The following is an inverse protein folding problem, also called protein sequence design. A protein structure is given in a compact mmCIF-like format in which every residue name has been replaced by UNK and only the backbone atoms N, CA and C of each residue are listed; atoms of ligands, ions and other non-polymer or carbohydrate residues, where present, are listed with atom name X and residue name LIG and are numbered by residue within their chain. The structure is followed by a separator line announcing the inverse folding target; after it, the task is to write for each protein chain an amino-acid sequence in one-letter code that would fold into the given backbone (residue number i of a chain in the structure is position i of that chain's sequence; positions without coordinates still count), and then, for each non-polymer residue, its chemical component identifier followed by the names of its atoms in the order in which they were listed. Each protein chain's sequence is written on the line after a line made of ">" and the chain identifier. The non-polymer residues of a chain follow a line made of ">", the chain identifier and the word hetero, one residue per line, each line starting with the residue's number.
data_IF_669118859767
#
_entry.id   IF_669118859767
#
_cell.length_a   1.000
_cell.length_b   1.000
_cell.length_c   1.000
_cell.angle_alpha   90.00
_cell.angle_beta   90.00
_cell.angle_gamma   90.00
#
_symmetry.space_group_name_H-M   'P 1'
#
loop_
_entity.id
_entity.type
_entity.pdbx_description
1 polymer ?
#
# COMPACT_ATOMS: atom_id res chain seq x y z
N UNK A 1 17.73 -9.03 3.95
CA UNK A 1 18.07 -8.24 5.19
C UNK A 1 17.98 -6.67 5.19
N UNK A 2 18.60 -6.46 4.36
CA UNK A 2 18.92 -4.95 4.25
C UNK A 2 17.56 -4.60 3.89
N UNK A 3 16.52 -4.74 2.44
CA UNK A 3 15.26 -3.50 2.12
C UNK A 3 14.21 -3.66 3.69
N UNK A 4 14.34 -4.84 4.82
CA UNK A 4 13.76 -4.94 5.59
C UNK A 4 14.09 -4.26 6.92
N UNK A 5 15.24 -3.87 7.02
CA UNK A 5 15.47 -2.60 7.82
C UNK A 5 15.31 -1.53 7.21
N UNK A 6 15.49 -1.23 6.10
CA UNK A 6 15.28 0.05 5.09
C UNK A 6 13.24 0.13 5.11
N UNK A 7 12.68 -1.17 5.00
CA UNK A 7 11.32 -0.64 5.20
C UNK A 7 10.91 -0.04 6.97
N UNK A 8 11.68 -1.20 7.81
CA UNK A 8 11.69 -0.59 9.09
C UNK A 8 11.92 0.80 9.57
N UNK A 9 12.87 1.17 8.84
CA UNK A 9 13.16 2.39 9.81
C UNK A 9 12.45 3.46 8.79
N UNK A 10 11.82 3.51 7.43
CA UNK A 10 10.99 4.46 7.05
C UNK A 10 9.20 4.30 7.91
N UNK A 11 9.23 3.03 7.71
CA UNK A 11 7.82 2.33 8.61
C UNK A 11 7.66 3.60 10.20
N UNK A 12 9.11 3.42 10.63
CA UNK A 12 8.81 4.28 12.20
C UNK A 12 8.96 5.72 12.29
N UNK A 13 9.81 6.36 10.94
CA UNK A 13 9.35 7.45 10.72
C UNK A 13 7.99 7.90 10.25
N UNK A 14 7.10 7.21 9.34
CA UNK A 14 5.92 7.51 9.18
C UNK A 14 4.85 6.97 10.10
N UNK A 15 5.38 6.13 11.02
CA UNK A 15 4.28 6.07 12.75
C UNK A 15 4.38 6.76 13.27
N UNK A 16 5.69 7.67 13.43
CA UNK A 16 5.79 8.92 14.16
C UNK A 16 4.37 9.90 13.63
N UNK A 17 4.81 10.22 12.43
CA UNK A 17 4.61 11.36 11.61
C UNK A 17 2.85 10.95 11.38
N UNK A 18 2.30 9.41 10.70
CA UNK A 18 1.04 9.24 11.24
C UNK A 18 0.01 9.54 12.67
N UNK A 19 1.19 8.59 13.40
CA UNK A 19 0.38 8.58 14.66
C UNK A 19 0.10 7.12 14.53
N UNK A 20 0.08 5.98 13.59
CA UNK A 20 -0.06 4.97 13.16
C UNK A 20 0.54 3.83 13.44
N UNK A 21 0.54 2.57 13.90
CA UNK A 21 1.51 1.24 13.91
C UNK A 21 1.70 1.04 12.31
N UNK A 22 2.80 0.42 11.79
CA UNK A 22 2.93 0.01 10.82
C UNK A 22 2.51 -1.47 11.05
N UNK A 23 1.91 -2.06 9.83
CA UNK A 23 1.29 -3.37 9.81
C UNK A 23 1.91 -3.80 8.07
N UNK A 24 2.92 -5.27 8.81
CA UNK A 24 3.28 -5.48 7.22
C UNK A 24 2.52 -6.26 6.49
N UNK A 25 2.60 -6.03 5.05
CA UNK A 25 1.95 -6.64 4.09
C UNK A 25 2.22 -8.10 3.77
N UNK A 26 1.42 -8.84 4.64
CA UNK A 26 1.86 -10.34 4.62
C UNK A 26 0.79 -11.18 3.39
N UNK A 27 1.51 -11.19 2.54
CA UNK A 27 1.44 -12.72 1.41
C UNK A 27 0.12 -13.18 1.37
N UNK A 28 -0.76 -13.58 0.63
CA UNK A 28 -2.40 -13.60 0.72
C UNK A 28 -3.04 -12.77 1.26
N UNK A 29 -2.59 -11.65 1.84
CA UNK A 29 -3.41 -10.42 3.03
C UNK A 29 -4.08 -9.35 2.13
N UNK A 30 -5.05 -9.03 2.78
CA UNK A 30 -5.95 -8.00 1.79
C UNK A 30 -5.40 -6.95 2.75
N UNK A 31 -4.98 -5.76 2.21
CA UNK A 31 -4.10 -4.47 2.09
C UNK A 31 -6.14 -3.42 1.66
N UNK A 32 -6.53 -2.71 2.58
CA UNK A 32 -7.23 -2.04 2.44
C UNK A 32 -7.02 -0.84 2.86
N UNK A 33 -7.65 0.48 2.67
CA UNK A 33 -7.61 1.88 2.89
C UNK A 33 -7.03 2.89 2.47
N UNK A 34 -6.81 4.45 2.89
CA UNK A 34 -7.07 5.32 2.19
C UNK A 34 -4.93 5.28 1.75
N UNK A 35 -5.22 5.71 0.24
CA UNK A 35 -3.48 5.79 -0.06
C UNK A 35 -3.61 7.05 0.04
N UNK A 36 -2.56 7.47 1.20
CA UNK A 36 -1.96 8.74 1.79
C UNK A 36 -1.24 9.31 0.52
N UNK A 37 0.41 8.66 -0.18
CA UNK A 37 1.30 9.08 -0.81
C UNK A 37 2.10 7.85 -1.05
N UNK A 38 2.88 8.32 -2.39
CA UNK A 38 4.04 8.24 -2.18
C UNK A 38 5.39 8.22 -1.44
N UNK A 39 6.08 7.24 -0.97
CA UNK A 39 7.82 7.09 -0.56
C UNK A 39 8.87 6.70 -1.22
N UNK A 40 9.84 7.20 -1.84
CA UNK A 40 10.96 6.76 -2.48
C UNK A 40 11.69 5.74 -1.42
N UNK A 41 12.18 4.66 -1.50
CA UNK A 41 13.57 3.79 -0.70
C UNK A 41 14.22 3.36 -1.88
N UNK A 42 15.22 2.77 -1.59
CA UNK A 42 16.37 2.24 -2.40
C UNK A 42 16.09 1.12 -3.16
N UNK A 43 14.73 0.42 -1.53
CA UNK A 43 14.48 -1.03 -2.71
C UNK A 43 13.39 -0.31 -3.65
N UNK A 44 13.09 0.55 -4.17
CA UNK A 44 12.16 1.12 -4.96
C UNK A 44 10.82 2.07 -4.25
N UNK A 45 9.87 2.46 -5.05
CA UNK A 45 8.47 3.13 -5.10
C UNK A 45 7.66 2.29 -3.86
N UNK A 46 7.04 3.00 -3.02
CA UNK A 46 5.83 2.17 -1.84
C UNK A 46 5.26 2.97 -1.76
N UNK A 47 3.77 2.90 -1.38
CA UNK A 47 2.57 3.08 -1.55
C UNK A 47 2.32 2.95 0.07
N UNK A 48 2.03 4.50 0.74
CA UNK A 48 1.52 4.55 2.04
C UNK A 48 -0.42 4.30 2.17
N UNK A 49 -0.53 3.39 2.71
CA UNK A 49 -2.20 2.95 2.76
C UNK A 49 -2.66 3.04 4.06
N UNK A 50 -3.08 3.93 4.56
CA UNK A 50 -3.20 4.47 5.68
C UNK A 50 -4.51 3.82 6.16
N UNK A 51 -5.24 3.25 7.33
CA UNK A 51 -6.06 2.05 7.84
C UNK A 51 -6.56 3.20 8.64
N UNK A 52 -7.99 2.76 9.63
CA UNK A 52 -8.49 3.43 10.62
C UNK A 52 -7.47 2.91 11.91
N UNK A 53 -6.21 2.13 12.39
CA UNK A 53 -5.41 2.02 13.40
C UNK A 53 -4.29 1.41 12.83
N UNK A 54 -3.77 1.28 11.75
CA UNK A 54 -2.31 0.93 11.61
C UNK A 54 -2.41 1.60 10.06
N UNK A 55 -0.87 1.53 9.20
CA UNK A 55 -0.74 1.69 7.84
C UNK A 55 0.19 0.93 7.62
N UNK A 56 -0.05 0.70 6.60
CA UNK A 56 0.60 -0.70 5.35
C UNK A 56 1.79 0.06 4.51
N UNK A 57 2.95 -0.34 4.14
CA UNK A 57 3.86 -0.34 3.32
C UNK A 57 3.53 -1.03 1.86
N UNK A 58 2.90 -1.41 0.91
CA UNK A 58 3.32 -1.81 -0.27
C UNK A 58 3.80 -1.30 -1.42
N UNK A 59 4.59 -2.09 -2.34
CA UNK A 59 5.24 -1.76 -3.76
C UNK A 59 4.18 -0.87 -4.51
N UNK A 60 4.47 -0.16 -5.32
CA UNK A 60 3.85 0.98 -5.74
C UNK A 60 3.68 0.31 -7.04
N UNK A 61 2.25 0.90 -7.75
CA UNK A 61 1.87 0.50 -8.57
C UNK A 61 1.04 1.30 -9.37
N UNK A 62 1.67 1.11 -10.92
CA UNK A 62 0.95 2.80 -11.90
C UNK A 62 -0.92 2.79 -11.09
N UNK A 63 -1.21 2.07 -11.42
CA UNK A 63 -2.91 2.06 -10.44
C UNK A 63 -3.37 2.97 -9.83
N UNK A 64 -2.23 3.09 -8.90
CA UNK A 64 -2.34 3.26 -7.77
C UNK A 64 -2.09 5.12 -7.73
N UNK A 65 -1.56 5.60 -9.19
CA UNK A 65 -1.30 6.98 -9.18
C UNK A 65 -2.35 8.15 -9.23
N UNK A 66 -3.63 7.41 -9.95
CA UNK A 66 -4.91 8.52 -10.18
C UNK A 66 -5.85 7.84 -9.10
N UNK A 67 -5.37 7.50 -7.48
CA UNK A 67 -6.00 7.15 -6.53
C UNK A 67 -5.41 7.76 -5.03
N UNK A 68 -4.54 8.86 -5.38
CA UNK A 68 -3.79 9.23 -4.16
C UNK A 68 -5.08 10.32 -3.72
N UNK A 69 -4.86 10.54 -2.26
CA UNK A 69 -6.16 10.71 -1.05
C UNK A 69 -7.50 9.82 -1.13
N UNK A 70 -7.52 8.81 -1.69
CA UNK A 70 -9.29 8.23 -2.21
C UNK A 70 -8.94 6.12 -1.11
N UNK A 71 -9.66 5.96 -1.20
CA UNK A 71 -9.94 4.51 -0.57
C UNK A 71 -9.08 3.57 -1.60
N UNK A 72 -8.28 2.74 -1.20
CA UNK A 72 -7.83 1.63 -2.46
C UNK A 72 -8.19 0.47 -1.38
N UNK A 73 -8.15 -0.91 -2.48
CA UNK A 73 -8.13 -2.22 -1.79
C UNK A 73 -7.50 -3.01 -2.64
N UNK A 74 -6.80 -3.96 -2.33
CA UNK A 74 -6.45 -4.74 -2.99
C UNK A 74 -5.81 -6.53 -2.06
N UNK A 75 -5.70 -7.28 -2.93
CA UNK A 75 -5.38 -8.77 -2.13
C UNK A 75 -4.29 -8.76 -2.62
N UNK A 76 -2.68 -9.30 -1.79
CA UNK A 76 -1.60 -9.67 -2.20
C UNK A 76 -1.62 -10.93 -2.59
N UNK A 77 -1.16 -11.09 -3.68
CA UNK A 77 -0.54 -12.41 -4.01
C UNK A 77 0.48 -13.16 -4.73
N UNK A 78 0.94 -13.62 -4.74
CA UNK A 78 2.69 -14.14 -5.16
C UNK A 78 3.24 -13.93 -5.90
N UNK A 79 2.42 -13.46 -6.91
CA UNK A 79 3.28 -12.23 -7.87
C UNK A 79 2.69 -11.00 -8.19
N UNK A 80 2.37 -10.79 -7.21
CA UNK A 80 2.19 -9.17 -6.97
C UNK A 80 0.92 -8.56 -6.02
N UNK A 81 0.22 -7.04 -6.27
CA UNK A 81 -0.84 -7.10 -6.03
C UNK A 81 -1.71 -6.66 -6.50
N UNK A 82 -3.13 -7.30 -6.75
CA UNK A 82 -3.89 -6.82 -7.31
C UNK A 82 -5.01 -5.77 -6.83
N UNK A 83 -5.05 -4.78 -7.19
CA UNK A 83 -5.82 -3.57 -6.76
C UNK A 83 -6.99 -3.40 -7.11
N UNK A 84 -7.92 -2.64 -6.24
CA UNK A 84 -9.47 -2.87 -6.29
C UNK A 84 -9.67 -1.09 -5.89
N UNK A 85 -9.87 -0.26 -6.99
CA UNK A 85 -9.63 1.17 -6.95
C UNK A 85 -10.95 2.00 -7.14
N UNK A 86 -11.66 2.82 -6.26
CA UNK A 86 -12.72 3.42 -6.72
C UNK A 86 -13.87 2.81 -6.60
N UNK A 87 -15.51 3.04 -6.59
CA UNK A 87 -16.33 2.37 -6.85
C UNK A 87 -16.69 1.80 -8.13
N UNK A 88 -16.50 0.71 -8.25
CA UNK A 88 -16.81 -0.10 -9.44
C UNK A 88 -18.77 0.15 -9.91
N UNK A 89 -18.23 1.22 -11.22
CA UNK A 89 -19.03 1.19 -11.59
C UNK A 89 -18.78 1.10 -13.05
N UNK A 90 -19.29 0.23 -13.97
CA UNK A 90 -18.79 -0.60 -15.05
C UNK A 90 -17.58 -1.65 -14.93
N UNK A 91 -17.16 -2.90 -14.72
CA UNK A 91 -17.45 -3.76 -15.21
C UNK A 91 -17.17 -5.19 -15.28
N UNK A 92 -17.43 -6.29 -16.03
CA UNK A 92 -16.11 -7.43 -15.68
C UNK A 92 -16.11 -7.05 -17.19
N UNK A 93 -14.91 -7.53 -17.40
CA UNK A 93 -13.91 -7.60 -18.64
C UNK A 93 -12.17 -7.73 -18.29
N UNK A 94 -12.14 -8.74 -18.36
CA UNK A 94 -11.48 -9.61 -19.66
C UNK A 94 -10.02 -9.56 -19.24
N UNK A 95 -9.02 -10.50 -20.08
CA UNK A 95 -9.28 -11.63 -20.11
C UNK A 95 -8.03 -12.15 -19.31
#
# INVERSE_FOLDING_TARGET
>A
ILRQRELNRVAGQLSEELGLPYAEARSGGRVEGTLRRSVELASGKYAVVEKSREFTLVPWRPVLERHVGKEVSGVVSGEGISWTVGRQRSGPGVS
#
